data_IF_177349364792
#
_entry.id   IF_177349364792
#
_cell.length_a   1.000
_cell.length_b   1.000
_cell.length_c   1.000
_cell.angle_alpha   90.00
_cell.angle_beta   90.00
_cell.angle_gamma   90.00
#
_symmetry.space_group_name_H-M   'P 1'
#
loop_
_entity.id
_entity.type
_entity.pdbx_description
1 polymer ?
#
# COMPACT_ATOMS: atom_id res chain seq x y z
N UNK A 1 -23.04 10.65 -17.96
CA UNK A 1 -22.97 10.41 -16.27
C UNK A 1 -23.95 9.09 -16.22
N UNK A 2 -23.30 7.85 -16.13
CA UNK A 2 -23.41 6.50 -16.21
C UNK A 2 -23.66 6.64 -14.73
N UNK A 3 -24.88 5.96 -13.83
CA UNK A 3 -24.82 5.34 -12.77
C UNK A 3 -23.98 4.47 -12.35
N UNK A 4 -23.21 4.77 -11.53
CA UNK A 4 -22.09 3.43 -10.96
C UNK A 4 -23.27 3.02 -10.08
N UNK A 5 -23.70 1.63 -10.55
CA UNK A 5 -24.01 0.67 -9.51
C UNK A 5 -22.72 0.19 -8.46
N UNK A 6 -23.15 0.70 -7.41
CA UNK A 6 -22.23 -0.01 -6.42
C UNK A 6 -21.95 -1.18 -6.48
N UNK A 7 -20.62 -1.75 -6.66
CA UNK A 7 -21.00 -3.26 -6.38
C UNK A 7 -20.47 -3.63 -4.56
N UNK A 8 -21.79 -3.42 -3.96
CA UNK A 8 -21.32 -3.78 -2.91
C UNK A 8 -20.72 -5.40 -2.31
N UNK A 9 -21.71 -6.31 -3.03
CA UNK A 9 -21.46 -7.96 -3.19
C UNK A 9 -19.92 -7.99 -3.42
N UNK A 10 -19.12 -7.19 -4.27
CA UNK A 10 -17.38 -7.29 -4.49
C UNK A 10 -16.89 -7.07 -3.41
N UNK A 11 -17.36 -6.18 -2.35
CA UNK A 11 -16.36 -5.63 -1.26
C UNK A 11 -16.54 -6.56 -0.58
N UNK A 12 -17.81 -7.02 -0.01
CA UNK A 12 -18.35 -8.13 0.59
C UNK A 12 -17.49 -9.59 0.24
N UNK A 13 -17.40 -10.03 -0.77
CA UNK A 13 -16.86 -11.31 -1.50
C UNK A 13 -15.61 -11.27 -1.19
N UNK A 14 -14.71 -10.00 -1.05
CA UNK A 14 -13.16 -10.18 -0.71
C UNK A 14 -12.76 -10.13 0.35
N UNK A 15 -13.85 -9.37 1.67
CA UNK A 15 -13.56 -8.94 2.74
C UNK A 15 -13.63 -10.35 3.10
N UNK A 16 -15.04 -11.21 2.80
CA UNK A 16 -14.67 -12.34 3.56
C UNK A 16 -14.24 -13.16 3.14
N UNK A 17 -13.54 -13.36 1.96
CA UNK A 17 -12.27 -13.78 1.44
C UNK A 17 -10.98 -14.10 2.36
N UNK A 18 -10.51 -12.18 2.34
CA UNK A 18 -9.37 -12.03 3.16
C UNK A 18 -9.56 -12.18 4.54
N UNK A 19 -10.71 -12.10 5.40
CA UNK A 19 -11.09 -12.64 6.59
C UNK A 19 -10.73 -14.56 6.99
N UNK A 20 -11.58 -15.54 6.15
CA UNK A 20 -11.47 -16.58 5.92
C UNK A 20 -9.90 -17.24 5.62
N UNK A 21 -9.33 -16.62 4.72
CA UNK A 21 -8.01 -17.09 3.76
C UNK A 21 -6.85 -16.18 4.81
N UNK A 22 -7.00 -15.66 5.92
CA UNK A 22 -5.75 -15.09 6.54
C UNK A 22 -5.32 -14.15 6.04
N UNK A 23 -5.89 -13.12 5.24
CA UNK A 23 -5.17 -11.72 4.86
C UNK A 23 -4.78 -10.52 5.76
N UNK A 24 -6.57 -10.41 6.40
CA UNK A 24 -6.66 -9.48 7.27
C UNK A 24 -7.73 -9.36 8.42
N UNK A 25 -7.68 -9.36 9.69
CA UNK A 25 -8.57 -9.47 11.39
C UNK A 25 -8.71 -8.02 11.54
N UNK A 26 -9.53 -7.67 12.44
CA UNK A 26 -9.50 -6.69 12.95
C UNK A 26 -8.78 -6.76 14.04
N UNK A 27 -8.12 -5.60 14.38
CA UNK A 27 -6.70 -5.65 15.31
C UNK A 27 -7.71 -5.92 17.05
N UNK A 28 -7.01 -6.71 17.63
CA UNK A 28 -7.49 -7.22 18.75
C UNK A 28 -8.84 -8.13 19.35
N UNK A 29 -9.52 -8.60 18.27
CA UNK A 29 -10.94 -8.81 18.37
C UNK A 29 -11.13 -9.85 19.35
N UNK A 30 -10.16 -10.67 19.70
CA UNK A 30 -10.64 -11.49 21.69
C UNK A 30 -11.03 -10.18 22.25
N UNK A 31 -10.73 -9.29 22.34
CA UNK A 31 -11.28 -7.98 23.15
C UNK A 31 -12.52 -7.52 22.63
N UNK A 32 -13.17 -7.78 21.99
CA UNK A 32 -13.95 -6.51 20.77
C UNK A 32 -13.26 -5.76 19.47
N UNK A 33 -12.20 -6.33 19.22
CA UNK A 33 -11.99 -5.43 18.31
C UNK A 33 -11.63 -3.85 18.61
N UNK A 34 -10.56 -3.01 17.91
CA UNK A 34 -10.17 -1.50 18.10
C UNK A 34 -10.23 -1.25 16.55
N UNK A 35 -11.48 0.14 17.07
CA UNK A 35 -12.29 0.14 15.91
C UNK A 35 -11.13 1.09 14.71
N UNK A 36 -11.18 0.59 13.44
CA UNK A 36 -10.18 1.22 12.32
C UNK A 36 -8.33 0.35 12.62
N UNK A 37 -8.51 -0.41 13.24
CA UNK A 37 -6.96 -0.89 12.98
C UNK A 37 -7.38 -2.44 12.66
N UNK A 38 -6.55 -2.74 12.14
CA UNK A 38 -5.99 -4.42 11.46
C UNK A 38 -4.80 -4.77 11.47
N UNK A 39 -5.03 -6.21 11.93
CA UNK A 39 -3.50 -7.33 11.91
C UNK A 39 -3.66 -7.95 10.47
N UNK A 40 -2.17 -8.16 9.91
CA UNK A 40 -2.33 -8.30 8.88
C UNK A 40 -1.65 -10.15 8.84
N UNK A 41 -2.95 -10.66 8.49
CA UNK A 41 -2.23 -12.24 8.61
C UNK A 41 -1.46 -13.18 7.83
N UNK A 42 -1.46 -14.55 7.93
CA UNK A 42 -0.29 -14.82 7.36
C UNK A 42 0.10 -14.71 5.91
N UNK A 43 -1.26 -14.59 4.96
CA UNK A 43 -1.34 -14.20 3.39
C UNK A 43 -1.01 -12.81 3.50
N UNK A 44 -1.83 -12.00 4.03
CA UNK A 44 -1.81 -10.68 3.94
C UNK A 44 -0.29 -9.58 3.76
N UNK A 45 0.45 -10.40 5.33
CA UNK A 45 1.74 -10.00 5.54
C UNK A 45 2.82 -10.22 4.03
N UNK A 46 2.73 -11.20 3.63
CA UNK A 46 3.37 -11.54 2.49
C UNK A 46 2.89 -10.95 1.18
N UNK A 47 1.45 -10.72 1.14
CA UNK A 47 1.38 -9.55 -0.04
C UNK A 47 1.29 -8.64 0.59
N UNK A 48 1.14 -8.13 1.30
CA UNK A 48 2.19 -6.04 1.64
C UNK A 48 3.37 -6.19 1.46
N UNK A 49 3.91 -7.38 1.98
CA UNK A 49 5.22 -6.68 1.71
C UNK A 49 5.59 -6.79 0.35
N UNK A 50 5.35 -7.78 -0.50
CA UNK A 50 4.95 -7.79 -2.19
C UNK A 50 4.86 -6.72 -2.83
N UNK A 51 3.83 -5.76 -2.54
CA UNK A 51 3.34 -4.45 -2.88
C UNK A 51 4.53 -3.61 -2.30
N UNK A 52 5.40 -3.50 -1.14
CA UNK A 52 5.86 -2.47 -1.04
C UNK A 52 7.16 -2.70 -1.60
N UNK A 53 7.83 -4.05 -1.75
CA UNK A 53 9.16 -4.45 -2.36
C UNK A 53 8.89 -3.80 -3.79
N UNK A 54 7.90 -4.23 -4.97
CA UNK A 54 7.52 -3.67 -6.36
C UNK A 54 7.46 -2.49 -6.46
N UNK A 55 7.13 -1.78 -5.20
CA UNK A 55 6.95 -0.43 -5.35
C UNK A 55 8.66 -0.02 -4.90
N UNK A 56 9.57 -0.32 -3.80
CA UNK A 56 11.07 -0.34 -3.67
C UNK A 56 11.90 -0.39 -4.61
N UNK A 57 11.46 -1.41 -5.41
CA UNK A 57 12.14 -2.10 -6.63
C UNK A 57 11.53 -0.83 -8.01
N UNK A 58 11.19 -0.27 -8.25
CA UNK A 58 10.50 0.34 -8.98
C UNK A 58 11.41 2.26 -8.74
N UNK A 59 11.21 2.67 -7.34
CA UNK A 59 11.85 3.81 -6.68
C UNK A 59 12.78 4.18 -6.46
N UNK A 60 13.29 2.63 -6.04
CA UNK A 60 14.31 3.11 -5.72
C UNK A 60 15.75 2.21 -6.25
N UNK A 61 15.66 0.54 -6.39
CA UNK A 61 16.55 -0.18 -6.66
C UNK A 61 16.70 0.03 -8.08
N UNK A 62 15.95 0.23 -8.90
CA UNK A 62 15.74 0.57 -10.34
C UNK A 62 16.42 1.60 -11.09
N UNK A 63 16.44 2.81 -9.91
CA UNK A 63 17.03 4.40 -10.09
C UNK A 63 18.27 4.56 -9.58
N UNK A 64 18.79 5.29 -10.26
CA UNK A 64 20.33 5.93 -10.23
C UNK A 64 19.79 7.31 -9.13
N UNK A 65 18.77 8.14 -9.24
CA UNK A 65 18.80 9.18 -8.56
C UNK A 65 17.58 9.11 -7.24
N UNK A 66 17.36 8.07 -7.14
CA UNK A 66 16.63 7.77 -5.85
C UNK A 66 17.27 7.32 -4.38
N UNK A 67 17.21 7.63 -3.53
CA UNK A 67 17.60 7.01 -2.10
C UNK A 67 16.71 6.26 -1.42
N UNK A 68 16.89 5.60 -0.25
CA UNK A 68 16.49 5.48 0.72
C UNK A 68 16.06 5.70 2.14
N UNK A 69 15.76 6.13 2.86
CA UNK A 69 15.76 6.59 4.54
C UNK A 69 14.44 5.87 5.03
N UNK A 70 14.90 5.57 6.15
CA UNK A 70 13.89 5.17 7.56
C UNK A 70 13.94 5.95 8.69
N UNK A 71 12.97 7.41 8.56
CA UNK A 71 13.06 8.68 9.87
C UNK A 71 12.31 7.88 11.21
N UNK A 72 12.55 8.47 12.27
CA UNK A 72 11.58 8.11 13.23
C UNK A 72 10.47 8.15 12.95
N UNK A 73 9.79 7.03 13.65
CA UNK A 73 8.46 7.58 13.85
C UNK A 73 7.74 8.74 15.09
N UNK A 74 8.44 8.69 15.71
CA UNK A 74 7.85 9.61 16.76
C UNK A 74 8.92 10.94 16.74
N UNK A 75 8.42 12.34 16.62
CA UNK A 75 8.44 13.58 15.93
C UNK A 75 8.40 14.55 17.51
N UNK A 76 9.16 15.63 17.11
CA UNK A 76 8.71 16.67 17.91
C UNK A 76 8.02 17.47 18.08
N UNK A 77 6.81 18.25 19.17
CA UNK A 77 6.28 19.58 18.25
C UNK A 77 6.42 20.60 16.98
N UNK A 78 7.97 20.67 17.03
CA UNK A 78 8.37 22.02 16.16
C UNK A 78 8.12 21.41 14.54
N UNK A 79 8.64 19.84 14.79
CA UNK A 79 8.57 19.64 13.27
C UNK A 79 7.04 20.06 12.80
N UNK A 80 5.75 19.52 13.46
CA UNK A 80 4.15 19.69 12.92
C UNK A 80 3.90 21.01 12.56
N UNK A 81 4.96 21.84 14.05
CA UNK A 81 4.87 23.45 13.94
C UNK A 81 4.90 23.99 12.56
N UNK A 82 6.15 23.59 12.07
CA UNK A 82 6.88 24.27 11.35
C UNK A 82 6.09 23.78 9.73
N UNK A 83 5.97 22.31 9.84
CA UNK A 83 4.88 22.11 8.96
C UNK A 83 3.27 22.56 8.60
N UNK A 84 2.90 23.01 9.59
CA UNK A 84 1.44 23.52 9.73
C UNK A 84 0.27 22.38 10.11
N UNK A 85 1.02 20.96 10.48
CA UNK A 85 0.13 19.84 11.35
C UNK A 85 -0.91 20.31 12.17
N UNK A 86 0.12 20.64 13.05
CA UNK A 86 -0.66 21.52 14.38
C UNK A 86 -1.69 22.34 14.22
N UNK A 87 -1.87 23.18 13.20
CA UNK A 87 -2.97 24.23 13.09
C UNK A 87 -3.88 23.78 11.91
N UNK A 88 -3.47 22.87 11.35
CA UNK A 88 -4.92 22.81 9.95
C UNK A 88 -4.36 21.33 9.43
N UNK A 89 -3.93 20.17 10.34
CA UNK A 89 -4.36 19.02 10.10
C UNK A 89 -5.77 18.54 11.12
N UNK A 90 -6.92 19.44 10.52
CA UNK A 90 -8.10 18.81 11.57
C UNK A 90 -9.26 18.87 10.65
N UNK A 91 -10.63 17.78 11.22
CA UNK A 91 -11.21 17.35 10.31
C UNK A 91 -12.61 18.12 11.28
N UNK A 92 -13.59 18.99 10.64
CA UNK A 92 -14.78 19.78 11.55
C UNK A 92 -15.28 18.35 12.10
N UNK A 93 -15.53 18.55 13.72
CA UNK A 93 -16.35 17.26 14.19
C UNK A 93 -17.40 17.76 14.58
N UNK A 94 -18.50 17.03 14.37
CA UNK A 94 -19.83 17.60 15.25
C UNK A 94 -20.46 16.18 15.96
N UNK A 95 -21.22 16.19 17.07
CA UNK A 95 -22.11 15.35 17.65
C UNK A 95 -23.26 15.30 17.53
N UNK A 96 -23.89 13.73 17.12
CA UNK A 96 -24.96 13.70 17.50
C UNK A 96 -25.75 14.68 18.73
N UNK A 97 -27.02 14.98 18.82
CA UNK A 97 -27.46 15.04 19.97
C UNK A 97 -28.28 13.76 20.78
N UNK A 98 -28.67 13.18 19.99
CA UNK A 98 -29.84 12.56 20.48
C UNK A 98 -28.95 10.58 20.44
N UNK A 99 -27.90 10.13 19.29
CA UNK A 99 -27.41 8.96 19.78
C UNK A 99 -26.10 8.84 20.44
N UNK A 100 -25.54 10.19 20.07
CA UNK A 100 -24.04 10.94 20.87
C UNK A 100 -23.07 10.24 20.00
N UNK A 101 -23.01 9.59 18.91
CA UNK A 101 -22.36 8.96 17.79
C UNK A 101 -21.70 10.74 17.06
N UNK A 102 -20.44 10.61 16.90
CA UNK A 102 -19.36 11.22 16.33
C UNK A 102 -19.20 11.18 14.91
N UNK A 103 -19.33 12.66 13.87
CA UNK A 103 -18.88 12.45 12.68
C UNK A 103 -18.13 13.73 12.31
N UNK A 104 -17.64 13.28 10.93
CA UNK A 104 -17.29 14.62 10.16
C UNK A 104 -18.45 15.52 9.47
N UNK A 105 -18.72 16.56 9.83
CA UNK A 105 -19.57 17.60 9.30
C UNK A 105 -19.79 17.58 7.66
N UNK A 106 -18.70 17.47 7.14
CA UNK A 106 -18.44 17.80 5.66
C UNK A 106 -18.64 16.34 4.89
N UNK A 107 -19.48 15.14 5.70
CA UNK A 107 -19.36 13.59 5.46
C UNK A 107 -21.21 13.29 5.57
N UNK A 108 -21.31 14.65 6.36
CA UNK A 108 -23.33 13.91 6.48
C UNK A 108 -23.89 14.82 6.19
N UNK A 109 -25.16 14.78 5.34
CA UNK A 109 -25.83 15.78 4.66
C UNK A 109 -26.78 16.27 5.66
N UNK A 110 -26.40 16.78 6.88
CA UNK A 110 -27.51 17.46 7.40
C UNK A 110 -27.95 16.57 8.57
N UNK A 111 -27.88 14.99 8.51
CA UNK A 111 -28.48 13.90 8.99
C UNK A 111 -28.35 12.80 9.22
N UNK A 112 -28.03 12.65 10.87
CA UNK A 112 -27.19 11.34 11.40
C UNK A 112 -27.36 10.34 10.99
N UNK A 113 -26.07 9.38 10.35
CA UNK A 113 -26.20 7.79 9.15
C UNK A 113 -26.79 7.45 10.15
N UNK A 114 -26.84 7.22 11.99
CA UNK A 114 -26.89 6.01 12.59
C UNK A 114 -28.82 6.27 13.31
N UNK A 115 -29.09 7.39 13.09
CA UNK A 115 -30.43 7.53 14.11
C UNK A 115 -31.51 8.52 13.52
N UNK A 116 -31.20 8.99 12.06
CA UNK A 116 -31.79 9.80 11.43
C UNK A 116 -32.08 11.32 11.79
N UNK A 117 -31.43 11.49 12.92
CA UNK A 117 -31.76 13.14 13.89
C UNK A 117 -30.69 14.15 13.21
N UNK A 118 -31.37 14.96 13.08
CA UNK A 118 -30.70 16.49 12.31
C UNK A 118 -30.13 17.13 13.70
N UNK A 119 -30.26 17.40 14.69
CA UNK A 119 -29.67 17.42 15.75
C UNK A 119 -28.51 17.38 16.45
N UNK A 120 -27.44 18.55 15.47
CA UNK A 120 -26.11 18.33 15.94
C UNK A 120 -25.42 19.15 17.09
N UNK A 121 -24.47 19.25 17.30
CA UNK A 121 -23.88 20.30 17.95
C UNK A 121 -22.75 20.72 16.77
N UNK A 122 -22.86 22.71 17.77
CA UNK A 122 -21.96 23.10 16.39
C UNK A 122 -20.49 22.54 16.64
N UNK A 123 -20.12 22.58 14.94
CA UNK A 123 -18.57 21.91 14.33
C UNK A 123 -17.70 22.37 15.44
N UNK A 124 -16.28 21.52 15.53
CA UNK A 124 -15.34 22.27 16.40
C UNK A 124 -14.25 21.01 15.45
N UNK A 125 -13.18 22.24 15.27
CA UNK A 125 -11.75 21.36 14.51
C UNK A 125 -11.13 20.23 15.81
N UNK A 126 -11.13 19.00 15.03
CA UNK A 126 -10.47 18.18 15.42
C UNK A 126 -9.17 17.71 14.83
N UNK A 127 -8.09 17.69 16.22
CA UNK A 127 -6.69 17.62 15.07
C UNK A 127 -6.51 16.08 14.95
N UNK A 128 -5.91 15.34 13.64
CA UNK A 128 -5.81 14.33 13.64
C UNK A 128 -4.76 13.62 13.72
N UNK A 129 -3.70 14.19 14.50
CA UNK A 129 -2.25 14.19 15.57
C UNK A 129 -2.75 13.00 16.40
N UNK A 130 -1.76 11.76 16.19
CA UNK A 130 -1.59 11.03 17.70
C UNK A 130 -0.59 11.78 18.63
N UNK A 131 -0.87 12.18 19.81
CA UNK A 131 -0.06 12.74 20.86
C UNK A 131 0.18 12.36 21.91
N UNK A 132 1.62 11.94 22.55
CA UNK A 132 1.89 11.09 22.90
C UNK A 132 3.08 11.81 23.88
N UNK A 133 3.66 10.94 25.09
CA UNK A 133 4.71 11.37 26.08
C UNK A 133 5.85 10.74 26.09
N UNK A 134 7.14 11.87 25.98
CA UNK A 134 8.32 11.02 25.90
C UNK A 134 8.97 11.13 27.27
N UNK A 135 9.64 9.98 28.00
CA UNK A 135 10.30 10.08 29.15
C UNK A 135 9.83 10.22 30.15
N UNK A 136 10.33 10.22 31.35
CA UNK A 136 9.31 9.93 32.51
C UNK A 136 8.29 10.69 33.40
N UNK A 137 8.20 11.76 32.66
CA UNK A 137 8.05 12.75 33.73
C UNK A 137 6.73 13.72 32.88
N UNK A 138 5.35 13.44 33.11
CA UNK A 138 4.01 14.13 32.33
C UNK A 138 4.66 15.91 32.61
N UNK A 139 4.48 16.61 31.34
CA UNK A 139 4.60 17.88 31.07
C UNK A 139 5.11 18.23 29.30
N UNK A 140 5.03 19.16 29.23
CA UNK A 140 4.75 20.16 28.09
C UNK A 140 6.07 19.62 27.13
N UNK A 141 7.69 19.19 27.93
CA UNK A 141 8.47 19.43 27.49
C UNK A 141 8.95 17.84 27.25
N UNK A 142 7.82 16.76 27.55
CA UNK A 142 8.21 15.68 27.25
C UNK A 142 6.87 15.38 25.81
N UNK A 143 6.10 16.65 25.01
CA UNK A 143 5.20 15.71 24.26
C UNK A 143 5.81 15.25 23.18
N UNK A 144 5.48 14.17 22.58
CA UNK A 144 5.73 13.93 21.43
C UNK A 144 4.59 13.44 20.28
N UNK A 145 4.74 13.14 19.01
CA UNK A 145 3.68 12.93 18.16
C UNK A 145 4.04 12.07 17.64
N UNK A 146 2.95 11.28 17.23
CA UNK A 146 3.47 9.99 16.03
C UNK A 146 3.05 10.30 14.51
N UNK A 147 3.96 10.27 13.70
CA UNK A 147 3.62 11.03 12.57
C UNK A 147 2.54 10.61 11.37
N UNK A 148 1.78 11.71 11.24
CA UNK A 148 0.99 11.77 9.95
C UNK A 148 1.35 11.14 9.04
N UNK A 149 2.42 11.34 8.42
CA UNK A 149 3.03 11.01 7.40
C UNK A 149 4.75 10.98 7.05
N UNK A 150 4.81 10.13 6.11
CA UNK A 150 6.41 10.01 6.35
C UNK A 150 7.41 11.52 5.70
N UNK A 151 6.73 12.08 4.33
CA UNK A 151 7.47 13.20 3.89
C UNK A 151 8.23 13.90 5.20
N UNK A 152 7.77 14.75 5.97
CA UNK A 152 8.70 15.49 7.06
C UNK A 152 9.70 14.74 7.64
N UNK A 153 9.73 13.61 7.99
CA UNK A 153 11.17 12.87 7.80
C UNK A 153 12.30 13.04 6.83
N UNK A 154 11.63 13.01 5.37
CA UNK A 154 12.63 13.19 4.47
C UNK A 154 12.62 15.05 4.15
N UNK A 155 12.32 15.88 4.52
CA UNK A 155 12.26 16.78 4.75
C UNK A 155 13.59 17.68 5.68
N UNK A 156 13.43 16.79 6.86
CA UNK A 156 14.52 17.45 7.96
C UNK A 156 15.66 16.82 7.43
N UNK A 157 16.05 15.72 6.80
CA UNK A 157 16.70 14.79 6.39
C UNK A 157 17.76 15.63 5.11
N UNK A 158 16.88 15.82 4.27
CA UNK A 158 17.56 16.83 2.85
C UNK A 158 18.95 17.30 3.28
N UNK A 159 19.57 17.60 4.40
CA UNK A 159 20.90 18.08 4.40
C UNK A 159 21.76 16.76 4.41
N UNK A 160 21.22 16.40 5.41
CA UNK A 160 22.19 15.32 5.85
C UNK A 160 22.09 14.22 4.44
N UNK A 161 21.11 13.86 3.97
CA UNK A 161 21.24 13.24 2.73
C UNK A 161 21.91 13.64 1.32
N UNK A 162 21.56 14.68 1.54
CA UNK A 162 22.49 15.90 0.31
C UNK A 162 24.11 15.41 0.33
N UNK A 163 24.32 15.57 2.13
CA UNK A 163 25.90 15.74 2.42
C UNK A 163 26.67 14.24 2.11
N UNK A 164 25.34 13.31 2.72
CA UNK A 164 26.37 11.75 2.51
C UNK A 164 26.33 10.61 1.48
N UNK A 165 25.11 11.18 0.37
CA UNK A 165 24.58 10.66 -0.61
C UNK A 165 25.80 11.02 -1.85
N UNK A 166 26.34 12.73 -2.01
CA UNK A 166 26.44 13.32 -2.89
C UNK A 166 25.42 13.73 -4.24
N UNK A 167 24.67 13.64 -3.66
CA UNK A 167 23.59 13.96 -4.66
C UNK A 167 22.83 14.99 -5.46
N UNK A 168 22.74 15.51 -6.78
CA UNK A 168 21.89 16.66 -7.04
C UNK A 168 20.49 16.73 -7.67
N UNK A 169 20.26 17.95 -6.99
CA UNK A 169 18.74 17.84 -7.92
C UNK A 169 18.80 17.74 -9.76
N UNK A 170 17.87 17.15 -10.48
CA UNK A 170 17.24 16.21 -9.54
C UNK A 170 17.50 15.27 -9.31
N UNK A 171 17.01 14.92 -7.62
CA UNK A 171 17.19 13.10 -7.14
C UNK A 171 16.22 13.54 -5.86
N UNK A 172 15.76 12.14 -5.70
CA UNK A 172 14.78 11.36 -4.87
C UNK A 172 15.03 11.04 -3.26
N UNK A 173 14.41 11.27 -1.82
CA UNK A 173 14.56 10.34 -1.00
C UNK A 173 13.12 9.69 -0.76
N UNK A 174 13.20 8.02 -0.64
CA UNK A 174 12.22 7.63 -0.48
C UNK A 174 12.08 7.16 0.81
N UNK A 175 10.81 6.86 1.03
CA UNK A 175 10.46 6.01 2.50
C UNK A 175 9.15 4.96 2.09
N UNK A 176 9.52 3.65 2.98
CA UNK A 176 8.21 3.25 3.59
C UNK A 176 8.22 2.68 4.70
N UNK A 177 6.95 3.36 5.17
CA UNK A 177 6.67 3.21 6.57
C UNK A 177 5.71 3.24 7.57
N UNK A 178 5.48 3.65 8.37
CA UNK A 178 3.72 3.59 9.37
C UNK A 178 3.62 5.04 9.68
N UNK A 179 2.34 5.37 9.19
CA UNK A 179 2.01 6.73 9.66
C UNK A 179 0.66 6.79 10.45
N UNK A 180 0.28 7.46 11.27
CA UNK A 180 -0.91 7.68 12.19
C UNK A 180 -1.99 8.71 11.93
N UNK A 181 -3.38 8.16 11.71
CA UNK A 181 -4.25 9.68 11.61
C UNK A 181 -5.23 9.02 12.49
N UNK A 182 -5.89 9.99 13.63
CA UNK A 182 -6.71 9.66 14.96
C UNK A 182 -8.06 9.79 13.88
N UNK A 183 -8.29 9.21 13.03
CA UNK A 183 -9.39 9.20 11.91
C UNK A 183 -10.70 9.27 12.71
N UNK A 184 -12.05 10.05 12.38
CA UNK A 184 -13.43 10.23 13.12
C UNK A 184 -14.05 8.70 12.17
N UNK A 185 -14.01 9.19 11.20
CA UNK A 185 -15.08 8.16 10.61
C UNK A 185 -14.80 7.22 9.63
N UNK A 186 -13.88 6.37 10.17
CA UNK A 186 -13.07 5.00 9.38
C UNK A 186 -13.85 4.42 8.58
N UNK A 187 -14.06 3.53 7.20
CA UNK A 187 -14.80 3.28 6.35
C UNK A 187 -14.03 2.09 5.73
N UNK A 188 -14.68 1.35 5.15
CA UNK A 188 -14.63 0.29 3.86
C UNK A 188 -13.34 -0.17 4.01
N UNK A 189 -13.19 -1.34 5.24
CA UNK A 189 -11.76 -2.08 5.96
C UNK A 189 -10.45 -1.26 5.84
N UNK A 190 -9.61 -1.82 5.26
CA UNK A 190 -8.07 -1.40 5.18
C UNK A 190 -8.39 -0.69 4.36
N UNK A 191 -9.35 0.18 3.71
CA UNK A 191 -9.13 1.15 2.92
C UNK A 191 -8.68 2.93 3.66
N UNK A 192 -9.16 3.03 4.99
CA UNK A 192 -9.22 4.06 5.95
C UNK A 192 -8.90 3.34 6.96
N UNK A 193 -7.75 3.46 7.99
CA UNK A 193 -7.28 3.10 8.91
C UNK A 193 -7.09 4.08 9.60
N UNK A 194 -6.66 4.05 11.51
CA UNK A 194 -5.67 5.07 12.11
C UNK A 194 -4.26 4.85 12.34
N UNK A 195 -3.95 3.60 11.67
CA UNK A 195 -2.30 3.21 11.55
C UNK A 195 -2.32 2.22 9.98
N UNK A 196 -1.78 2.64 9.63
CA UNK A 196 -1.32 2.90 7.72
C UNK A 196 0.25 2.77 8.04
N UNK A 197 0.28 2.04 6.41
CA UNK A 197 1.90 2.18 5.76
C UNK A 197 1.65 3.02 4.71
N UNK A 198 2.51 4.08 4.81
CA UNK A 198 3.23 4.80 3.36
C UNK A 198 4.10 4.15 2.59
N UNK A 199 4.09 4.51 1.33
CA UNK A 199 4.71 4.93 0.43
C UNK A 199 5.19 5.82 -0.67
N UNK A 200 6.04 6.78 -0.09
CA UNK A 200 6.37 7.76 -0.30
C UNK A 200 7.66 8.31 -0.55
N UNK A 201 7.78 9.36 -1.42
CA UNK A 201 8.75 10.28 -1.97
C UNK A 201 9.29 11.36 -2.20
N UNK A 202 9.83 12.31 -1.85
CA UNK A 202 10.23 13.75 -2.35
C UNK A 202 11.12 13.66 -3.15
N UNK A 203 10.73 13.96 -4.42
CA UNK A 203 11.51 13.91 -5.74
C UNK A 203 11.98 15.91 -5.33
N UNK A 204 13.34 16.31 -4.89
CA UNK A 204 14.42 17.27 -5.21
C UNK A 204 14.39 17.76 -6.61
N UNK A 205 13.70 19.10 -6.86
CA UNK A 205 13.82 19.28 -8.41
C UNK A 205 14.38 20.94 -8.86
N UNK A 206 15.29 21.18 -9.86
CA UNK A 206 15.18 22.69 -9.88
C UNK A 206 13.78 23.12 -10.19
N UNK A 207 13.92 24.95 -9.96
CA UNK A 207 12.48 25.54 -9.63
C UNK A 207 11.79 25.37 -11.46
N UNK A 208 12.49 25.75 -11.76
CA UNK A 208 12.46 25.68 -13.44
C UNK A 208 11.73 24.16 -13.97
N UNK A 209 12.41 23.34 -13.60
CA UNK A 209 11.47 21.53 -13.87
C UNK A 209 10.90 21.33 -12.99
N UNK A 210 9.88 21.91 -12.57
CA UNK A 210 9.03 21.16 -11.48
C UNK A 210 7.99 20.84 -12.65
N UNK A 211 7.22 21.35 -13.67
CA UNK A 211 5.89 20.55 -14.24
C UNK A 211 6.63 19.78 -14.98
N UNK A 212 8.21 19.28 -15.47
CA UNK A 212 8.09 18.37 -16.56
C UNK A 212 8.56 17.22 -15.48
N UNK A 213 8.54 17.21 -14.50
CA UNK A 213 9.15 16.22 -13.29
C UNK A 213 7.65 15.72 -12.85
N UNK A 214 6.21 16.43 -12.72
CA UNK A 214 5.08 16.49 -12.21
C UNK A 214 4.72 15.53 -12.79
N UNK A 215 4.36 16.16 -14.45
CA UNK A 215 3.91 14.94 -15.20
C UNK A 215 4.50 13.63 -15.50
N UNK A 216 5.95 13.48 -15.40
CA UNK A 216 7.15 12.53 -15.65
C UNK A 216 6.32 11.17 -14.25
N UNK A 217 6.30 12.06 -13.23
CA UNK A 217 6.26 11.10 -11.83
C UNK A 217 4.34 10.82 -11.84
N UNK A 218 3.57 11.43 -12.27
CA UNK A 218 2.20 11.07 -13.15
C UNK A 218 1.97 9.32 -14.29
N UNK A 219 2.62 9.61 -14.54
CA UNK A 219 2.63 8.84 -16.19
C UNK A 219 3.89 7.56 -15.27
N UNK A 220 4.54 7.97 -14.72
CA UNK A 220 5.27 6.40 -14.09
C UNK A 220 4.74 6.37 -12.94
N UNK A 221 3.94 6.57 -12.32
CA UNK A 221 3.01 5.90 -11.07
C UNK A 221 1.88 4.83 -11.32
N UNK A 222 0.49 5.90 -12.60
CA UNK A 222 -0.35 5.34 -13.05
C UNK A 222 0.48 4.26 -14.15
N UNK A 223 1.57 4.20 -14.80
CA UNK A 223 2.36 2.92 -15.75
C UNK A 223 2.38 1.60 -14.41
N UNK A 224 2.78 1.99 -13.00
CA UNK A 224 3.09 0.63 -12.24
C UNK A 224 2.15 0.06 -11.93
N UNK A 225 0.55 0.72 -11.61
CA UNK A 225 -0.40 0.42 -11.44
C UNK A 225 -0.53 -1.03 -12.48
N UNK A 226 -0.87 -0.67 -13.56
CA UNK A 226 -0.89 -1.17 -14.93
C UNK A 226 -0.15 -2.29 -14.93
N UNK A 227 1.03 -2.35 -14.71
CA UNK A 227 2.28 -3.37 -14.80
C UNK A 227 1.98 -4.49 -13.90
N UNK A 228 1.41 -4.09 -13.17
CA UNK A 228 1.28 -4.82 -11.90
C UNK A 228 -0.48 -5.59 -12.03
N UNK A 229 -1.30 -5.27 -12.95
CA UNK A 229 -2.48 -6.03 -13.47
C UNK A 229 -3.59 -5.36 -12.80
N UNK A 230 -3.82 -4.30 -12.55
CA UNK A 230 -4.75 -3.07 -12.22
C UNK A 230 -4.96 -2.94 -14.05
N UNK A 231 -6.40 -3.12 -14.16
CA UNK A 231 -6.91 -3.34 -15.82
C UNK A 231 -6.71 -1.17 -16.07
N UNK A 232 -6.82 -0.99 -17.10
CA UNK A 232 -7.12 0.52 -17.51
C UNK A 232 -8.13 1.66 -16.89
N UNK A 233 -9.37 0.43 -17.58
CA UNK A 233 -10.64 1.23 -16.92
C UNK A 233 -10.90 1.40 -15.46
N UNK A 234 -10.23 0.54 -14.52
CA UNK A 234 -10.35 0.98 -13.05
C UNK A 234 -9.62 2.00 -12.64
N UNK A 235 -8.47 2.89 -13.35
CA UNK A 235 -7.78 3.62 -13.22
C UNK A 235 -8.62 5.29 -14.05
N UNK A 236 -8.24 5.98 -13.23
CA UNK A 236 -8.25 7.01 -13.62
C UNK A 236 -7.32 8.03 -13.24
N UNK A 237 -6.98 9.83 -13.89
CA UNK A 237 -6.59 10.76 -13.26
C UNK A 237 -7.11 11.80 -12.86
N UNK A 238 -7.37 12.07 -11.64
CA UNK A 238 -8.07 13.09 -11.33
C UNK A 238 -7.41 14.47 -10.58
N UNK A 239 -7.15 15.53 -11.44
CA UNK A 239 -6.93 16.39 -11.13
C UNK A 239 -7.13 17.94 -10.29
N UNK A 240 -7.27 17.70 -8.78
CA UNK A 240 -7.59 18.56 -8.15
C UNK A 240 -7.33 20.33 -8.58
N UNK A 241 -8.69 21.43 -8.41
CA UNK A 241 -9.18 22.04 -9.35
C UNK A 241 -8.20 23.13 -7.83
N UNK A 242 -7.92 24.51 -8.51
CA UNK A 242 -6.93 25.26 -7.09
C UNK A 242 -7.40 25.78 -6.10
N UNK A 243 -9.05 25.33 -6.32
CA UNK A 243 -9.50 25.85 -5.00
C UNK A 243 -9.55 24.30 -3.88
N UNK A 244 -9.31 23.63 -4.65
CA UNK A 244 -9.11 22.05 -3.39
C UNK A 244 -7.74 21.66 -3.12
N UNK A 245 -6.47 22.50 -3.38
CA UNK A 245 -5.29 22.24 -3.54
C UNK A 245 -4.91 22.43 -1.80
N UNK A 246 -4.17 21.39 -0.97
CA UNK A 246 -3.51 21.88 -0.26
C UNK A 246 -2.61 23.06 0.21
N UNK A 247 -2.88 23.87 1.18
CA UNK A 247 -1.67 24.98 1.46
C UNK A 247 -0.58 24.94 0.95
N UNK A 248 0.50 23.58 0.87
CA UNK A 248 1.41 23.71 0.51
C UNK A 248 1.67 23.68 -1.17
N UNK A 249 0.71 22.83 -1.60
CA UNK A 249 0.60 22.48 -3.14
C UNK A 249 0.25 23.54 -4.08
N UNK A 250 0.90 23.64 -5.45
CA UNK A 250 0.88 23.96 -6.62
C UNK A 250 0.28 23.21 -7.59
N UNK A 251 -0.06 21.81 -7.17
CA UNK A 251 -0.53 21.23 -8.39
C UNK A 251 -0.80 19.96 -7.36
N UNK A 252 -2.03 18.85 -7.89
CA UNK A 252 -1.55 18.15 -7.18
C UNK A 252 -2.98 16.80 -7.97
N UNK A 253 -2.52 15.51 -8.69
CA UNK A 253 -2.89 14.81 -9.79
C UNK A 253 -3.20 13.56 -8.60
N UNK A 254 -4.43 13.14 -8.51
CA UNK A 254 -4.64 11.58 -7.60
C UNK A 254 -5.10 10.75 -8.83
N UNK A 255 -4.65 9.43 -8.71
CA UNK A 255 -4.23 8.46 -9.56
C UNK A 255 -5.77 7.62 -8.30
N UNK A 256 -6.66 7.49 -9.21
CA UNK A 256 -8.10 6.91 -8.57
C UNK A 256 -8.32 5.65 -8.99
N UNK A 257 -8.59 4.82 -8.23
CA UNK A 257 -9.09 3.48 -8.60
C UNK A 257 -10.27 3.29 -8.47
N UNK A 258 -11.07 2.48 -9.36
CA UNK A 258 -12.97 2.60 -9.40
C UNK A 258 -12.90 1.37 -7.89
N UNK A 259 -13.14 1.64 -6.85
CA UNK A 259 -13.70 1.06 -6.00
C UNK A 259 -14.99 0.45 -5.97
N UNK A 260 -15.73 -0.65 -5.14
CA UNK A 260 -17.02 -0.73 -4.84
C UNK A 260 -17.96 0.25 -4.63
N UNK A 261 -17.43 1.55 -4.04
CA UNK A 261 -17.96 2.82 -3.44
C UNK A 261 -17.64 3.99 -4.74
N UNK A 262 -17.24 3.35 -6.39
CA UNK A 262 -16.91 4.89 -6.83
C UNK A 262 -15.66 4.95 -6.70
N UNK A 263 -15.03 5.82 -7.96
CA UNK A 263 -13.35 6.13 -7.88
C UNK A 263 -12.91 7.28 -6.70
N UNK A 264 -12.43 6.48 -5.90
CA UNK A 264 -11.17 7.10 -4.69
C UNK A 264 -10.08 7.02 -4.61
N UNK A 265 -9.05 8.13 -4.52
CA UNK A 265 -7.55 7.99 -4.46
C UNK A 265 -6.84 6.92 -3.84
N UNK A 266 -5.97 6.11 -4.66
CA UNK A 266 -5.05 5.33 -4.73
C UNK A 266 -3.77 5.66 -4.47
N UNK A 267 -3.34 6.26 -4.87
CA UNK A 267 -1.83 7.36 -4.90
C UNK A 267 -1.72 8.81 -5.06
N UNK A 268 -1.28 9.72 -4.90
CA UNK A 268 -1.80 11.05 -4.66
C UNK A 268 -0.23 11.76 -5.09
N UNK A 269 -0.07 12.49 -6.25
CA UNK A 269 1.10 13.15 -6.74
C UNK A 269 0.84 14.56 -6.65
N UNK A 270 1.94 15.36 -5.89
CA UNK A 270 1.68 16.65 -5.71
C UNK A 270 3.03 17.62 -6.30
N UNK A 271 2.77 18.78 -6.56
CA UNK A 271 3.90 19.44 -6.60
C UNK A 271 3.92 20.57 -5.66
N UNK A 272 4.43 20.37 -4.72
CA UNK A 272 5.09 20.97 -3.02
C UNK A 272 5.56 22.35 -2.91
N UNK A 273 6.32 22.52 -4.22
CA UNK A 273 7.20 23.79 -4.35
C UNK A 273 8.06 23.35 -3.64
N UNK A 274 8.52 24.73 -2.70
CA UNK A 274 9.37 24.62 -1.67
C UNK A 274 8.87 25.37 -0.21
N UNK A 275 7.78 24.44 -0.25
CA UNK A 275 6.90 24.96 0.92
C UNK A 275 7.53 24.60 2.10
N UNK A 276 8.11 23.29 2.52
CA UNK A 276 8.33 22.33 2.98
C UNK A 276 9.95 22.83 3.44
N UNK A 277 10.98 22.80 3.11
CA UNK A 277 11.84 22.97 2.82
C UNK A 277 12.75 24.65 3.43
N UNK A 278 11.44 25.64 3.06
CA UNK A 278 11.45 26.72 3.62
C UNK A 278 10.75 26.90 4.65
N UNK A 279 9.46 26.46 5.38
CA UNK A 279 9.15 26.03 6.39
C UNK A 279 10.27 25.63 7.32
N UNK A 280 11.21 24.35 7.12
CA UNK A 280 11.87 23.70 8.16
C UNK A 280 13.34 24.92 8.21
N UNK A 281 13.15 25.26 7.01
CA UNK A 281 14.35 26.37 7.23
C UNK A 281 14.33 27.18 7.82
N UNK A 282 13.38 27.64 7.86
CA UNK A 282 12.79 29.04 8.94
C UNK A 282 12.76 28.99 10.18
N UNK A 283 11.65 27.79 10.80
CA UNK A 283 11.74 27.63 11.82
C UNK A 283 12.99 26.54 12.71
N UNK A 284 13.79 26.32 11.91
CA UNK A 284 15.07 25.64 13.01
C UNK A 284 16.57 26.73 12.61
N UNK A 285 16.21 27.66 11.27
CA UNK A 285 17.53 28.22 11.33
C UNK A 285 18.51 27.63 10.39
N UNK A 286 18.18 26.45 10.24
CA UNK A 286 18.97 25.69 9.25
C UNK A 286 18.91 25.57 7.77
N UNK A 287 20.01 26.65 6.53
CA UNK A 287 19.76 26.23 5.26
C UNK A 287 19.31 25.07 5.16
N UNK A 288 18.27 24.88 3.98
CA UNK A 288 17.82 24.11 3.09
C UNK A 288 17.96 24.07 1.80
N UNK A 289 18.70 24.58 1.22
CA UNK A 289 19.09 25.18 0.11
C UNK A 289 20.15 24.40 -0.94
N UNK A 290 19.79 23.54 -2.04
CA UNK A 290 21.21 23.53 -2.89
C UNK A 290 21.75 24.43 -3.49
N UNK A 291 23.16 24.08 -3.27
CA UNK A 291 24.41 24.89 -4.41
C UNK A 291 24.61 24.30 -5.47
N UNK A 292 24.30 24.79 -6.74
CA UNK A 292 24.38 24.65 -8.25
C UNK A 292 25.63 24.84 -8.24
N UNK A 293 27.12 24.25 -8.13
CA UNK A 293 28.28 24.96 -8.55
C UNK A 293 28.60 24.95 -9.89
N UNK A 294 27.80 24.22 -11.06
CA UNK A 294 28.10 24.59 -12.27
C UNK A 294 27.86 26.22 -12.63
N UNK A 295 26.68 26.45 -12.12
CA UNK A 295 26.12 27.82 -12.30
C UNK A 295 25.88 29.22 -11.44
N UNK A 296 27.32 28.92 -10.02
CA UNK A 296 27.26 29.36 -8.95
C UNK A 296 25.83 30.34 -8.18
N UNK A 297 24.97 29.26 -8.38
CA UNK A 297 23.52 29.54 -7.61
C UNK A 297 23.08 28.70 -6.71
N UNK A 298 22.63 29.62 -5.98
CA UNK A 298 21.69 28.90 -4.98
C UNK A 298 20.21 28.91 -5.21
N UNK A 299 19.71 28.17 -4.70
CA UNK A 299 17.54 27.83 -4.67
C UNK A 299 17.70 26.61 -3.75
N UNK A 300 16.30 26.69 -3.14
CA UNK A 300 15.37 25.90 -2.92
C UNK A 300 14.97 25.14 -3.79
N UNK A 301 15.68 23.83 -4.10
CA UNK A 301 14.85 22.90 -4.47
C UNK A 301 13.30 22.50 -4.56
N UNK A 302 12.35 22.55 -5.54
CA UNK A 302 10.76 22.34 -5.73
C UNK A 302 10.54 20.97 -4.99
N UNK A 303 9.62 20.30 -4.47
CA UNK A 303 9.39 18.96 -4.17
C UNK A 303 8.18 18.45 -5.20
N UNK A 304 8.31 17.30 -5.56
CA UNK A 304 7.33 16.16 -6.07
C UNK A 304 7.25 14.98 -5.34
N UNK A 305 5.73 15.31 -4.99
CA UNK A 305 5.43 14.08 -3.80
C UNK A 305 4.53 12.80 -4.68
N UNK A 306 5.20 11.50 -4.78
CA UNK A 306 4.02 10.58 -5.15
C UNK A 306 3.72 10.22 -3.69
N UNK A 307 3.16 9.90 -3.37
CA UNK A 307 2.41 9.15 -2.15
C UNK A 307 1.37 8.32 -2.39
N UNK A 308 1.84 7.05 -2.05
CA UNK A 308 0.36 5.76 -2.01
C UNK A 308 0.45 5.08 -0.40
N UNK A 309 -0.90 4.85 -0.22
CA UNK A 309 -1.16 3.94 0.75
C UNK A 309 -1.00 2.56 0.56
N UNK A 310 0.27 1.36 1.21
CA UNK A 310 0.85 0.54 0.68
C UNK A 310 -0.61 -0.19 1.35
N UNK A 311 -1.26 -0.08 2.47
CA UNK A 311 -2.71 -0.99 2.31
C UNK A 311 -4.03 -0.46 1.69
N UNK A 312 -3.79 0.85 1.36
CA UNK A 312 -4.72 0.89 0.31
C UNK A 312 -4.83 0.65 -1.29
N UNK A 313 -2.97 0.53 -1.46
CA UNK A 313 -2.54 -0.01 -2.58
C UNK A 313 -2.90 -1.75 -2.56
N UNK A 314 -3.31 -2.63 -1.42
CA UNK A 314 -3.25 -3.54 -1.41
C UNK A 314 -4.70 -4.38 -1.61
N UNK A 315 -5.54 -3.34 -0.94
CA UNK A 315 -6.90 -3.60 -1.04
C UNK A 315 -7.50 -3.21 -2.65
N UNK A 316 -7.18 -2.58 -3.15
CA UNK A 316 -6.93 -2.09 -4.95
C UNK A 316 -6.93 -3.32 -5.56
N UNK A 317 -5.37 -3.86 -5.25
CA UNK A 317 -4.80 -5.12 -5.94
C UNK A 317 -5.85 -6.22 -5.80
N UNK A 318 -6.16 -6.65 -4.50
CA UNK A 318 -7.03 -7.63 -4.25
C UNK A 318 -9.10 -7.57 -5.17
N UNK A 319 -9.09 -6.03 -4.77
CA UNK A 319 -10.28 -5.99 -5.55
C UNK A 319 -10.30 -6.33 -7.28
N UNK A 320 -9.32 -5.92 -7.53
CA UNK A 320 -8.69 -5.84 -8.82
C UNK A 320 -8.53 -7.23 -9.18
N UNK A 321 -7.70 -8.17 -8.78
CA UNK A 321 -7.71 -9.70 -9.05
C UNK A 321 -8.41 -10.73 -8.64
N UNK A 322 -10.02 -10.59 -7.85
CA UNK A 322 -10.87 -11.18 -7.68
C UNK A 322 -12.00 -11.36 -9.09
N UNK A 323 -11.68 -12.48 -9.19
CA UNK A 323 -12.95 -13.35 -10.24
C UNK A 323 -13.71 -14.26 -9.68
N UNK A 324 -14.80 -14.60 -10.31
CA UNK A 324 -15.78 -15.85 -10.26
C UNK A 324 -15.79 -16.55 -11.48
N UNK A 325 -14.85 -17.55 -12.19
CA UNK A 325 -15.07 -18.61 -13.15
C UNK A 325 -16.03 -20.16 -13.14
N UNK A 326 -15.92 -20.39 -14.24
CA UNK A 326 -16.38 -21.82 -14.22
C UNK A 326 -15.10 -22.94 -15.07
N UNK A 327 -14.96 -23.69 -14.10
CA UNK A 327 -13.62 -24.25 -14.51
C UNK A 327 -14.22 -26.21 -14.16
N UNK A 328 -14.36 -26.67 -14.48
CA UNK A 328 -15.08 -28.36 -15.39
C UNK A 328 -16.96 -28.66 -14.89
N UNK A 329 -17.38 -27.28 -14.86
CA UNK A 329 -18.84 -27.57 -14.50
C UNK A 329 -18.84 -26.65 -13.53
N UNK A 330 -17.57 -25.91 -12.12
CA UNK A 330 -17.92 -25.94 -11.25
C UNK A 330 -17.56 -24.12 -11.48
N UNK A 331 -18.32 -23.46 -10.58
CA UNK A 331 -17.90 -22.18 -9.93
C UNK A 331 -16.54 -21.96 -9.12
N UNK A 332 -15.59 -21.34 -8.74
CA UNK A 332 -14.51 -21.02 -8.30
C UNK A 332 -14.51 -19.64 -8.71
N UNK A 333 -14.01 -19.21 -7.22
CA UNK A 333 -13.34 -18.15 -6.80
C UNK A 333 -11.85 -17.91 -6.66
N UNK A 334 -11.36 -17.15 -7.61
CA UNK A 334 -9.69 -16.74 -8.18
C UNK A 334 -9.32 -15.59 -7.65
N UNK A 335 -8.51 -15.49 -7.03
CA UNK A 335 -7.44 -14.29 -7.09
C UNK A 335 -6.30 -13.78 -8.49
N UNK A 336 -6.54 -13.37 -9.31
CA UNK A 336 -5.74 -13.30 -10.50
C UNK A 336 -4.79 -12.10 -10.34
N UNK A 337 -4.58 -12.05 -8.79
CA UNK A 337 -2.74 -11.73 -8.71
C UNK A 337 -1.43 -11.49 -9.38
N UNK A 338 -1.03 -10.79 -9.81
CA UNK A 338 0.05 -10.52 -10.75
C UNK A 338 1.24 -11.38 -9.61
N UNK A 339 2.04 -12.35 -10.34
CA UNK A 339 2.67 -12.95 -9.90
C UNK A 339 3.48 -12.77 -8.87
N UNK A 340 4.12 -11.23 -8.88
CA UNK A 340 5.22 -10.00 -8.10
C UNK A 340 4.29 -10.17 -6.72
N UNK A 341 3.02 -10.22 -6.52
CA UNK A 341 2.01 -9.40 -5.74
C UNK A 341 1.57 -10.82 -4.78
N UNK A 342 1.62 -12.28 -5.60
CA UNK A 342 1.39 -13.18 -4.76
C UNK A 342 1.30 -13.75 -3.45
N UNK A 343 0.91 -13.79 -2.49
CA UNK A 343 1.40 -14.38 -0.85
C UNK A 343 2.12 -15.59 -1.08
N UNK A 344 2.01 -16.24 -1.92
CA UNK A 344 2.72 -17.45 -2.04
C UNK A 344 3.00 -17.58 -3.85
N UNK A 345 4.22 -17.70 -4.82
CA UNK A 345 4.61 -17.90 -5.88
C UNK A 345 4.14 -19.48 -6.33
N UNK A 346 4.24 -20.26 -5.67
CA UNK A 346 4.45 -21.75 -5.90
C UNK A 346 3.95 -22.59 -4.73
N UNK A 347 3.14 -23.70 -5.14
CA UNK A 347 2.39 -24.50 -4.00
C UNK A 347 3.61 -25.76 -4.59
N UNK A 348 3.53 -26.39 -3.43
CA UNK A 348 4.08 -27.87 -4.08
C UNK A 348 3.14 -28.58 -3.35
N UNK A 349 2.24 -29.75 -3.83
CA UNK A 349 1.56 -30.35 -3.66
C UNK A 349 1.81 -32.29 -3.89
N UNK A 350 2.22 -32.51 -3.18
CA UNK A 350 2.40 -34.54 -2.96
C UNK A 350 0.78 -34.62 -3.35
N UNK A 351 0.66 -35.93 -4.75
CA UNK A 351 -0.39 -36.19 -4.74
C UNK A 351 -1.06 -37.24 -4.11
N UNK A 352 -0.53 -37.79 -2.67
CA UNK A 352 -0.98 -38.42 -2.05
C UNK A 352 -0.10 -38.28 -0.79
N UNK A 353 0.08 -39.11 0.42
CA UNK A 353 0.68 -39.12 1.41
C UNK A 353 1.37 -40.09 2.03
N UNK A 354 2.14 -40.95 0.74
CA UNK A 354 3.18 -41.93 0.80
C UNK A 354 4.36 -41.46 0.90
N UNK A 355 5.33 -41.50 1.77
CA UNK A 355 6.07 -41.56 2.23
C UNK A 355 7.27 -40.93 1.11
N UNK A 356 7.26 -41.95 -0.19
CA UNK A 356 8.37 -41.63 -1.10
C UNK A 356 8.11 -40.31 -1.75
N UNK A 357 6.35 -40.26 -1.93
CA UNK A 357 6.22 -39.06 -2.29
C UNK A 357 6.45 -37.86 -1.97
N UNK A 358 5.73 -37.86 -0.34
CA UNK A 358 6.53 -36.96 0.14
C UNK A 358 8.05 -36.01 0.55
N UNK A 359 8.75 -37.19 0.64
CA UNK A 359 10.23 -37.45 0.31
C UNK A 359 10.70 -36.50 -0.86
N UNK A 360 10.54 -36.85 -1.66
CA UNK A 360 10.25 -36.17 -3.42
C UNK A 360 10.11 -34.74 -3.68
N UNK A 361 8.62 -34.43 -2.79
CA UNK A 361 7.48 -33.01 -2.54
C UNK A 361 8.70 -32.33 -1.77
N UNK A 362 9.27 -33.10 -0.81
CA UNK A 362 10.33 -32.02 0.24
C UNK A 362 11.77 -31.48 -0.82
N UNK A 363 12.10 -32.60 -1.19
CA UNK A 363 13.07 -32.33 -2.03
C UNK A 363 12.79 -31.27 -2.81
N UNK A 364 11.68 -31.17 -4.05
CA UNK A 364 11.56 -30.17 -4.92
C UNK A 364 11.03 -28.85 -4.02
N UNK A 365 10.76 -28.92 -3.00
CA UNK A 365 10.08 -27.72 -1.90
C UNK A 365 11.90 -27.43 -1.93
N UNK A 366 12.82 -28.22 -1.01
CA UNK A 366 14.34 -27.26 -0.91
C UNK A 366 14.80 -26.59 -1.84
N UNK A 367 14.30 -27.15 -3.27
CA UNK A 367 14.98 -26.26 -4.52
C UNK A 367 14.00 -24.98 -4.76
N UNK A 368 12.66 -24.89 -4.37
CA UNK A 368 12.03 -23.88 -4.76
C UNK A 368 12.36 -22.72 -3.97
N UNK A 369 12.64 -22.56 -2.84
CA UNK A 369 12.14 -21.73 -1.60
C UNK A 369 13.41 -20.79 -1.41
N UNK A 370 14.77 -21.16 -1.68
CA UNK A 370 15.51 -20.33 -2.41
C UNK A 370 15.24 -18.83 -2.55
N UNK A 371 14.25 -19.10 -3.71
CA UNK A 371 14.06 -18.27 -4.76
C UNK A 371 12.96 -17.95 -4.97
N UNK A 372 11.99 -18.66 -4.05
CA UNK A 372 10.25 -18.08 -4.41
C UNK A 372 9.36 -18.28 -2.95
N UNK A 373 8.83 -17.40 -2.79
CA UNK A 373 7.64 -18.05 -1.02
C UNK A 373 7.03 -19.13 -1.87
N UNK A 374 6.97 -20.17 -0.83
CA UNK A 374 6.18 -21.66 -1.28
C UNK A 374 5.15 -21.89 0.08
N UNK A 375 4.05 -22.75 -0.46
CA UNK A 375 3.43 -23.22 0.61
C UNK A 375 3.60 -24.74 0.13
N UNK A 376 2.94 -25.51 1.20
CA UNK A 376 3.20 -26.79 0.91
C UNK A 376 1.75 -27.61 1.60
N UNK A 377 0.80 -28.47 0.97
CA UNK A 377 -0.49 -28.96 1.58
C UNK A 377 -0.43 -30.04 1.31
N UNK A 378 -0.82 -30.73 1.97
CA UNK A 378 -0.91 -32.41 2.08
C UNK A 378 -2.52 -32.77 2.28
N UNK A 379 -3.41 -31.86 2.80
CA UNK A 379 -4.63 -32.01 3.03
C UNK A 379 -6.20 -32.33 2.05
N UNK A 380 -6.38 -32.92 2.32
CA UNK A 380 -7.34 -33.47 0.93
C UNK A 380 -7.06 -33.85 -0.34
N UNK A 381 -8.47 -33.79 -1.12
CA UNK A 381 -7.85 -34.52 -2.69
C UNK A 381 -7.31 -33.22 -3.52
N UNK A 382 -6.37 -33.56 -4.34
CA UNK A 382 -5.57 -32.58 -5.02
C UNK A 382 -6.38 -31.15 -5.62
N UNK A 383 -7.73 -31.67 -6.38
CA UNK A 383 -9.05 -30.85 -6.89
C UNK A 383 -8.92 -29.77 -5.80
N UNK A 384 -9.29 -30.26 -4.41
CA UNK A 384 -9.71 -28.89 -3.58
C UNK A 384 -8.47 -28.10 -3.24
N UNK A 385 -7.18 -29.10 -3.35
CA UNK A 385 -5.61 -28.03 -2.92
C UNK A 385 -5.77 -27.38 -4.21
N UNK A 386 -5.86 -27.42 -5.17
CA UNK A 386 -5.61 -26.63 -6.37
C UNK A 386 -6.89 -24.78 -6.41
N UNK A 387 -8.25 -25.63 -5.76
CA UNK A 387 -9.21 -24.36 -5.03
C UNK A 387 -8.78 -23.45 -4.32
N UNK A 388 -7.96 -24.19 -2.92
CA UNK A 388 -7.23 -23.43 -2.44
C UNK A 388 -6.15 -22.31 -2.75
N UNK A 389 -5.49 -22.64 -3.75
CA UNK A 389 -4.54 -22.13 -4.00
C UNK A 389 -5.31 -20.74 -5.59
N UNK A 390 -5.69 -21.44 -6.25
CA UNK A 390 -6.51 -20.49 -7.02
C UNK A 390 -7.22 -19.43 -5.87
N UNK A 391 -8.18 -19.58 -5.02
CA UNK A 391 -8.57 -18.54 -4.14
C UNK A 391 -7.18 -17.30 -3.12
N UNK A 392 -6.08 -17.72 -3.11
CA UNK A 392 -4.93 -17.33 -2.26
C UNK A 392 -4.88 -16.69 -3.56
N UNK A 393 -4.58 -16.87 -4.23
CA UNK A 393 -3.83 -16.13 -6.07
C UNK A 393 -2.40 -16.83 -6.38
N UNK A 394 -2.33 -17.92 -5.86
CA UNK A 394 -0.91 -18.70 -5.83
C UNK A 394 -0.75 -18.60 -7.36
N UNK A 395 0.02 -18.11 -7.85
CA UNK A 395 0.24 -18.23 -9.47
C UNK A 395 0.65 -19.62 -10.37
N UNK A 396 1.08 -20.45 -9.48
CA UNK A 396 1.71 -22.26 -10.15
C UNK A 396 1.56 -22.88 -8.74
N UNK A 397 1.09 -24.16 -9.39
CA UNK A 397 1.29 -25.30 -8.72
C UNK A 397 1.67 -26.52 -9.05
N UNK A 398 2.75 -26.67 -8.05
CA UNK A 398 3.59 -27.91 -8.64
C UNK A 398 2.88 -29.28 -7.93
N UNK A 399 2.79 -30.24 -8.72
CA UNK A 399 2.41 -31.41 -8.27
C UNK A 399 2.97 -32.60 -8.39
N UNK A 400 3.30 -33.71 -7.30
CA UNK A 400 4.54 -34.38 -7.59
C UNK A 400 3.43 -35.90 -7.26
N UNK A 401 3.17 -36.75 -8.43
CA UNK A 401 2.70 -37.98 -8.66
C UNK A 401 3.55 -38.86 -8.73
N UNK A 402 3.20 -40.34 -9.07
CA UNK A 402 3.72 -41.73 -8.48
C UNK A 402 5.03 -41.69 -9.48
N UNK A 403 4.56 -40.85 -11.19
CA UNK A 403 5.30 -41.17 -12.21
C UNK A 403 6.54 -40.26 -11.77
N UNK A 404 6.62 -39.38 -11.05
CA UNK A 404 7.32 -38.48 -10.59
C UNK A 404 8.39 -38.97 -10.15
N UNK A 405 8.38 -40.33 -9.52
CA UNK A 405 9.54 -41.15 -8.58
C UNK A 405 10.47 -41.95 -9.39
N UNK A 406 9.24 -42.07 -11.01
CA UNK A 406 10.21 -42.94 -12.32
C UNK A 406 10.83 -42.01 -12.85
N UNK A 407 10.02 -41.21 -13.22
CA UNK A 407 10.79 -40.01 -14.87
C UNK A 407 11.40 -38.70 -13.99
N UNK A 408 11.44 -38.37 -12.85
CA UNK A 408 12.18 -36.95 -12.37
C UNK A 408 11.76 -35.58 -13.07
N UNK A 409 10.05 -35.98 -13.05
CA UNK A 409 9.91 -34.85 -13.74
C UNK A 409 8.31 -34.72 -12.57
N UNK A 410 8.08 -33.51 -12.82
CA UNK A 410 6.63 -32.80 -11.79
C UNK A 410 5.76 -31.96 -12.41
N UNK A 411 4.35 -32.17 -12.50
CA UNK A 411 3.16 -31.35 -13.15
C UNK A 411 3.39 -30.02 -12.72
N UNK A 412 3.51 -29.38 -13.50
CA UNK A 412 3.52 -27.53 -12.91
C UNK A 412 1.86 -26.89 -13.72
N UNK A 413 0.59 -26.29 -13.02
CA UNK A 413 -0.64 -26.19 -13.08
C UNK A 413 -0.62 -24.61 -12.98
N UNK A 414 -0.56 -24.33 -14.12
CA UNK A 414 -0.73 -22.55 -14.26
C UNK A 414 -2.37 -22.37 -13.80
N UNK A 415 -2.37 -21.60 -12.90
CA UNK A 415 -3.62 -20.36 -11.94
C UNK A 415 -4.88 -20.58 -12.99
N UNK A 416 -4.40 -19.50 -13.94
CA UNK A 416 -4.99 -18.48 -14.81
C UNK A 416 -5.66 -19.34 -15.77
N UNK A 417 -5.14 -20.49 -16.57
CA UNK A 417 -5.00 -21.27 -17.64
C UNK A 417 -5.72 -22.29 -17.49
N UNK A 418 -5.17 -22.75 -16.21
CA UNK A 418 -5.47 -24.11 -15.90
C UNK A 418 -4.73 -25.30 -16.22
N UNK A 419 -4.28 -25.06 -17.39
CA UNK A 419 -2.86 -25.66 -17.98
C UNK A 419 -2.09 -26.57 -17.24
N UNK A 420 -1.56 -27.41 -17.62
CA UNK A 420 -0.90 -28.32 -16.96
C UNK A 420 0.02 -28.80 -17.84
N UNK A 421 1.82 -28.77 -17.30
CA UNK A 421 3.00 -29.42 -17.82
C UNK A 421 4.20 -29.68 -17.29
N UNK A 422 4.51 -30.84 -18.08
CA UNK A 422 5.14 -32.09 -17.07
C UNK A 422 6.56 -30.99 -17.48
N UNK A 423 7.51 -30.97 -16.29
CA UNK A 423 8.57 -30.46 -15.93
C UNK A 423 9.62 -31.36 -15.29
N UNK A 424 10.69 -31.21 -15.99
CA UNK A 424 11.62 -32.11 -15.26
C UNK A 424 12.50 -31.35 -13.92
N UNK A 425 13.04 -31.89 -13.06
CA UNK A 425 12.81 -31.52 -11.74
C UNK A 425 14.51 -30.57 -11.44
N UNK A 426 15.01 -30.99 -12.62
CA UNK A 426 16.46 -30.40 -13.14
C UNK A 426 16.42 -29.29 -13.70
N UNK A 427 15.04 -28.50 -14.51
CA UNK A 427 14.49 -27.49 -15.31
C UNK A 427 13.52 -26.95 -14.16
N UNK A 428 13.18 -27.28 -12.76
CA UNK A 428 11.74 -26.91 -12.47
C UNK A 428 12.10 -25.06 -12.16
N UNK A 429 13.50 -25.17 -11.16
CA UNK A 429 13.56 -23.17 -10.85
C UNK A 429 13.22 -22.94 -11.89
N UNK A 430 14.52 -22.72 -13.29
CA UNK A 430 14.64 -22.18 -14.17
C UNK A 430 13.06 -21.81 -15.21
N UNK A 431 12.40 -22.77 -15.09
CA UNK A 431 11.01 -23.09 -15.63
C UNK A 431 10.35 -22.15 -15.18
N UNK A 432 10.08 -22.25 -13.25
CA UNK A 432 9.49 -21.29 -12.67
C UNK A 432 9.30 -19.67 -12.55
N UNK A 433 10.64 -19.70 -12.46
CA UNK A 433 11.23 -18.39 -12.33
C UNK A 433 11.17 -17.72 -13.92
N UNK A 434 10.75 -18.04 -14.80
CA UNK A 434 10.65 -17.85 -15.82
C UNK A 434 9.47 -17.49 -16.41
N UNK A 435 8.27 -18.02 -15.10
CA UNK A 435 6.59 -17.98 -15.59
C UNK A 435 6.28 -16.69 -14.37
N UNK A 436 6.89 -16.56 -13.86
CA UNK A 436 6.61 -15.48 -12.56
C UNK A 436 7.20 -13.91 -12.66
N UNK A 437 7.33 -13.57 -14.02
CA UNK A 437 8.08 -12.52 -14.34
C UNK A 437 7.15 -11.72 -15.19
#
# INVERSE_FOLDING_TARGET
MGEHVRDEDLLEKVTNLAKRRGFFFPSAEIYGGFRSAYDYGPLGVNVLRNVKNAWWRSMVQMRVDVVGLDAAILGPPAIWAASGHLETFTDPLVDCRKCKERWREDKIDGVCPNCGSSEFTEARAFNLMFKTQAGPVEGEGATAYLRPETAQGMFTNFANVLATTRRKPPFGIAQVGKSFRNEITPQNSIFRTREFEQMEMEYFVPPAEADTWYRYWIETRHRWYLELGIAPEKLRLHEHAAADLSHYSRGTTDIEFDFPWGFDELEGIANRGDYDLTQHANASGVRLEYFDQANNERYVPYVIEPAAGATRAMMAFLLAAYEEDVVEGETRSVLRLHPRLAPYQVAVLPLSKKPDLEGLSREVLGLLQPHVMCDFDLTQSIGRRYRRQDEIGTPLCVTIDFDSLEDRAVTVRDRDTTAQTRVAIDELVATVLARLV
#
